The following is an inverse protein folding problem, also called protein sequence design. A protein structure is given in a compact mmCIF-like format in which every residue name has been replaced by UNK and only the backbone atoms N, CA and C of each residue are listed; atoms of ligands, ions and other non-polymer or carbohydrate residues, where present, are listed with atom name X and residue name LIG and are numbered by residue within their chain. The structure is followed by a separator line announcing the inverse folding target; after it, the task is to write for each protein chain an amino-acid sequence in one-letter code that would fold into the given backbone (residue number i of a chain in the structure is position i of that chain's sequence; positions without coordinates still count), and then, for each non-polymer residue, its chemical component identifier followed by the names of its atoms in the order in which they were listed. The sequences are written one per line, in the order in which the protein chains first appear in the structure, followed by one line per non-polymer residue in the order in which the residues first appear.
data_IF_020245220925
#
_entry.id   IF_020245220925
#
_cell.length_a   1.000
_cell.length_b   1.000
_cell.length_c   1.000
_cell.angle_alpha   90.00
_cell.angle_beta   90.00
_cell.angle_gamma   90.00
#
_symmetry.space_group_name_H-M   'P 1'
#
loop_
_entity.id
_entity.type
_entity.pdbx_description
1 polymer ?
#
# COMPACT_ATOMS: atom_id res chain seq x y z
N UNK A 1 -5.80 -21.03 -8.65
CA UNK A 1 -5.96 -19.77 -8.27
C UNK A 1 -4.98 -19.30 -7.59
N UNK A 2 -3.93 -20.09 -6.76
CA UNK A 2 -2.84 -19.63 -5.47
C UNK A 2 -1.47 -19.10 -6.59
N UNK A 3 -1.53 -20.57 -7.87
CA UNK A 3 -0.36 -20.77 -8.56
C UNK A 3 0.07 -19.39 -9.23
N UNK A 4 -0.94 -18.53 -10.00
CA UNK A 4 -1.26 -17.64 -10.85
C UNK A 4 -0.94 -16.02 -9.76
N UNK A 5 -1.24 -16.49 -8.65
CA UNK A 5 -1.10 -14.93 -7.93
C UNK A 5 0.02 -14.97 -7.15
N UNK A 6 0.79 -16.12 -6.95
CA UNK A 6 2.43 -16.41 -6.82
C UNK A 6 3.36 -16.13 -7.77
N UNK A 7 2.68 -16.49 -9.35
CA UNK A 7 3.85 -16.44 -10.17
C UNK A 7 3.68 -14.82 -10.29
N UNK A 8 2.18 -14.10 -10.29
CA UNK A 8 2.40 -12.73 -10.42
C UNK A 8 3.33 -11.85 -9.49
N UNK A 9 2.96 -12.29 -8.40
CA UNK A 9 3.99 -11.42 -7.67
C UNK A 9 5.74 -11.83 -7.53
N UNK A 10 5.68 -12.83 -7.76
CA UNK A 10 7.23 -13.38 -7.94
C UNK A 10 7.54 -12.70 -9.20
N UNK A 11 6.92 -12.61 -10.46
CA UNK A 11 7.10 -11.75 -11.30
C UNK A 11 7.58 -9.83 -11.46
N UNK A 12 6.53 -9.75 -10.27
CA UNK A 12 6.57 -8.48 -9.99
C UNK A 12 7.73 -7.82 -9.12
N UNK A 13 8.10 -8.85 -7.95
CA UNK A 13 9.03 -8.37 -6.82
C UNK A 13 10.54 -8.62 -7.53
N UNK A 14 10.75 -9.76 -8.60
CA UNK A 14 11.93 -9.77 -9.64
C UNK A 14 11.83 -8.43 -10.31
N UNK A 15 11.24 -7.96 -10.96
CA UNK A 15 11.37 -7.03 -11.70
C UNK A 15 11.33 -5.27 -10.88
N UNK A 16 10.86 -5.46 -10.29
CA UNK A 16 11.00 -4.57 -8.77
C UNK A 16 12.22 -4.59 -8.95
N UNK A 17 12.77 -5.92 -8.03
CA UNK A 17 14.64 -6.00 -7.49
C UNK A 17 15.82 -5.65 -8.51
N UNK A 18 15.22 -5.10 -9.89
CA UNK A 18 16.49 -4.52 -10.87
C UNK A 18 16.45 -3.18 -10.45
N UNK A 19 17.84 -2.61 -10.31
CA UNK A 19 18.12 -1.39 -9.90
C UNK A 19 17.46 -0.16 -11.20
N UNK A 20 16.67 0.52 -10.69
CA UNK A 20 16.11 1.55 -11.94
C UNK A 20 16.71 2.87 -12.06
N UNK A 21 17.07 3.28 -13.08
CA UNK A 21 18.01 4.53 -13.47
C UNK A 21 16.74 5.43 -13.29
N UNK A 22 17.42 6.15 -12.52
CA UNK A 22 16.31 7.58 -11.38
C UNK A 22 16.09 8.12 -13.05
N UNK A 23 16.42 8.42 -13.93
CA UNK A 23 16.41 9.47 -14.75
C UNK A 23 16.63 11.11 -14.77
N UNK A 24 17.72 10.84 -14.07
CA UNK A 24 18.56 11.98 -13.82
C UNK A 24 20.29 11.60 -14.24
N UNK A 25 20.59 12.46 -14.85
CA UNK A 25 21.94 12.35 -15.76
C UNK A 25 22.98 13.02 -14.00
N UNK A 26 23.85 12.82 -13.40
CA UNK A 26 24.38 13.59 -12.92
C UNK A 26 26.22 13.81 -13.39
N UNK A 27 26.73 14.64 -13.76
CA UNK A 27 27.75 15.00 -13.74
C UNK A 27 28.74 15.04 -12.51
N UNK A 28 29.76 13.94 -12.63
CA UNK A 28 30.24 13.69 -11.28
C UNK A 28 32.03 14.21 -11.87
N UNK A 29 33.30 15.30 -10.88
CA UNK A 29 34.30 15.07 -11.37
C UNK A 29 35.00 13.55 -11.17
N UNK A 30 36.16 13.87 -11.32
CA UNK A 30 37.33 12.36 -10.87
C UNK A 30 37.16 12.14 -9.05
N UNK A 31 37.27 13.03 -8.48
CA UNK A 31 36.65 13.14 -6.69
C UNK A 31 35.47 12.62 -6.22
N UNK A 32 34.45 12.05 -7.28
CA UNK A 32 33.04 11.43 -7.35
C UNK A 32 32.18 13.26 -7.20
N UNK A 33 32.69 14.41 -6.65
CA UNK A 33 32.03 15.49 -5.80
C UNK A 33 31.05 16.11 -7.32
N UNK A 34 29.68 16.29 -6.94
CA UNK A 34 28.48 16.57 -7.95
C UNK A 34 28.80 17.87 -8.70
N UNK A 35 28.94 17.98 -9.95
CA UNK A 35 29.18 19.27 -10.48
C UNK A 35 28.15 19.57 -11.52
N UNK A 36 27.20 19.01 -11.39
CA UNK A 36 25.79 19.35 -12.33
C UNK A 36 25.29 18.34 -12.31
N UNK A 37 23.81 18.32 -12.11
CA UNK A 37 22.67 17.39 -12.12
C UNK A 37 21.72 18.01 -13.01
N UNK A 38 21.26 17.31 -13.81
CA UNK A 38 20.28 17.45 -15.05
C UNK A 38 19.34 17.69 -14.61
N UNK A 39 18.18 18.25 -14.97
CA UNK A 39 16.71 18.95 -14.50
C UNK A 39 16.23 17.80 -15.79
N UNK A 40 15.20 16.83 -15.26
CA UNK A 40 14.67 15.87 -16.49
C UNK A 40 15.44 15.40 -17.35
N UNK A 41 17.06 14.66 -16.42
CA UNK A 41 17.88 14.02 -16.75
C UNK A 41 18.47 14.31 -18.54
N UNK A 42 18.22 15.75 -18.87
CA UNK A 42 18.96 16.45 -20.00
C UNK A 42 19.63 17.05 -19.58
N UNK A 43 20.93 17.43 -20.54
CA UNK A 43 22.00 18.46 -20.61
C UNK A 43 22.37 18.54 -22.07
N UNK A 44 22.53 19.79 -22.17
CA UNK A 44 22.50 20.79 -23.17
C UNK A 44 23.81 21.12 -23.09
N UNK A 45 25.36 20.48 -24.16
CA UNK A 45 26.26 21.21 -24.21
C UNK A 45 26.40 22.23 -25.52
N UNK A 46 27.12 23.06 -25.40
CA UNK A 46 27.53 23.88 -26.50
C UNK A 46 28.70 23.93 -26.94
N UNK A 47 29.59 23.35 -28.18
CA UNK A 47 30.97 22.86 -27.88
C UNK A 47 31.08 24.52 -29.30
N UNK A 48 32.17 25.37 -28.87
CA UNK A 48 32.30 26.71 -30.17
C UNK A 48 33.19 25.95 -30.76
N UNK A 49 33.46 27.01 -31.48
CA UNK A 49 35.12 26.80 -32.49
C UNK A 49 36.27 26.13 -31.64
N UNK A 50 36.82 25.29 -32.06
CA UNK A 50 38.16 24.92 -31.33
C UNK A 50 38.30 24.31 -29.86
N UNK A 51 36.52 24.22 -29.48
CA UNK A 51 36.27 23.17 -28.36
C UNK A 51 36.25 21.90 -28.45
N UNK A 52 36.96 20.73 -27.85
CA UNK A 52 36.34 19.52 -27.84
C UNK A 52 35.37 18.76 -27.02
N UNK A 53 34.54 17.81 -27.45
CA UNK A 53 33.83 16.99 -26.71
C UNK A 53 34.25 15.61 -27.20
N UNK A 54 34.54 14.90 -25.86
CA UNK A 54 35.16 13.45 -25.71
C UNK A 54 33.75 12.49 -25.19
N UNK A 55 33.50 11.97 -25.94
CA UNK A 55 32.65 11.03 -24.85
C UNK A 55 33.03 9.78 -24.70
N UNK A 56 33.47 9.00 -23.92
CA UNK A 56 34.24 7.58 -23.62
C UNK A 56 33.41 6.61 -22.73
N UNK A 57 33.88 5.52 -23.07
CA UNK A 57 33.50 4.14 -22.16
C UNK A 57 34.42 4.34 -20.55
N UNK A 58 34.26 4.22 -19.86
CA UNK A 58 35.07 4.17 -18.37
C UNK A 58 36.31 3.31 -18.79
N UNK A 59 36.02 2.47 -19.58
CA UNK A 59 37.29 1.16 -20.21
C UNK A 59 37.83 2.27 -21.25
N UNK A 60 37.62 3.37 -21.68
CA UNK A 60 38.24 4.53 -22.69
C UNK A 60 37.66 4.46 -24.15
N UNK A 61 37.41 3.78 -24.16
CA UNK A 61 36.67 2.91 -25.75
C UNK A 61 35.98 4.78 -26.01
N UNK A 62 36.06 4.91 -27.42
CA UNK A 62 35.57 6.41 -27.77
C UNK A 62 34.38 6.27 -28.79
N UNK A 63 33.46 6.59 -27.91
CA UNK A 63 31.65 6.30 -28.53
C UNK A 63 31.38 7.46 -29.01
N UNK A 64 32.16 8.74 -29.46
CA UNK A 64 31.84 9.95 -30.01
C UNK A 64 32.34 11.33 -29.68
N UNK A 65 32.92 11.95 -30.37
CA UNK A 65 33.68 13.26 -30.74
C UNK A 65 32.54 14.11 -31.77
N UNK A 66 33.10 15.08 -30.78
CA UNK A 66 32.35 16.28 -31.34
C UNK A 66 33.40 17.41 -31.15
N UNK A 67 34.39 18.02 -32.52
CA UNK A 67 35.25 18.55 -32.84
C UNK A 67 34.37 19.60 -33.89
N UNK A 68 33.88 20.96 -33.35
CA UNK A 68 33.49 21.92 -34.62
C UNK A 68 34.49 22.71 -35.37
N UNK A 69 34.81 22.53 -36.71
CA UNK A 69 35.78 23.20 -37.61
C UNK A 69 35.27 24.77 -37.68
N UNK A 70 34.24 24.84 -37.55
CA UNK A 70 33.32 26.13 -38.02
C UNK A 70 32.24 26.87 -37.08
N UNK A 71 32.03 27.75 -36.45
CA UNK A 71 30.54 28.07 -35.80
C UNK A 71 30.87 27.18 -34.56
N UNK A 72 29.51 26.71 -33.55
CA UNK A 72 29.32 26.41 -32.64
C UNK A 72 28.18 24.81 -32.78
N UNK A 73 28.77 23.77 -32.58
CA UNK A 73 27.64 22.41 -32.27
C UNK A 73 27.43 22.46 -30.87
N UNK A 74 26.09 22.22 -31.11
CA UNK A 74 24.99 22.01 -29.62
C UNK A 74 24.88 20.07 -29.88
N UNK A 75 25.27 19.70 -28.60
CA UNK A 75 25.11 18.46 -28.33
C UNK A 75 24.23 18.14 -27.16
N UNK A 76 23.00 17.13 -27.44
CA UNK A 76 22.36 16.95 -26.22
C UNK A 76 22.62 15.74 -25.94
N UNK A 77 22.42 15.90 -24.38
CA UNK A 77 23.19 14.48 -23.66
C UNK A 77 21.73 14.04 -23.04
N UNK A 78 20.69 13.19 -23.17
CA UNK A 78 19.06 12.67 -22.33
C UNK A 78 19.43 11.37 -21.88
N UNK A 79 18.21 11.24 -20.65
CA UNK A 79 17.49 9.70 -20.46
C UNK A 79 16.45 9.40 -21.00
N UNK A 80 16.18 8.39 -21.79
CA UNK A 80 15.12 8.04 -22.28
C UNK A 80 14.61 6.31 -21.86
N UNK A 81 14.01 6.00 -21.42
CA UNK A 81 13.97 5.11 -20.74
C UNK A 81 15.15 4.19 -19.87
N UNK A 82 15.90 4.82 -19.44
CA UNK A 82 17.13 4.37 -18.52
C UNK A 82 18.46 4.36 -19.68
N UNK A 83 18.46 4.42 -20.86
CA UNK A 83 19.41 4.09 -21.54
C UNK A 83 19.92 6.26 -21.75
N UNK A 84 21.16 6.00 -22.09
CA UNK A 84 21.72 7.37 -22.39
C UNK A 84 21.80 8.01 -23.72
N UNK A 85 20.82 8.93 -24.06
CA UNK A 85 20.63 9.45 -25.46
C UNK A 85 21.55 10.95 -26.13
N UNK A 86 22.38 10.12 -26.72
CA UNK A 86 23.51 11.11 -26.93
C UNK A 86 22.84 11.91 -29.02
N UNK A 87 22.27 12.74 -28.81
CA UNK A 87 21.88 13.77 -30.02
C UNK A 87 22.83 14.59 -30.84
N UNK A 88 23.04 14.59 -31.92
CA UNK A 88 24.54 15.64 -32.19
C UNK A 88 23.59 16.08 -33.33
N UNK A 89 24.35 17.18 -34.21
CA UNK A 89 23.63 17.59 -35.18
C UNK A 89 24.17 16.69 -36.46
N UNK A 90 24.85 15.18 -36.70
CA UNK A 90 25.00 14.53 -37.39
C UNK A 90 24.22 12.98 -37.40
N UNK A 91 23.16 12.84 -35.99
CA UNK A 91 22.28 12.26 -35.70
C UNK A 91 21.89 11.37 -34.18
N UNK A 92 21.43 10.41 -34.05
CA UNK A 92 21.16 10.36 -32.30
C UNK A 92 21.84 9.06 -32.42
N UNK A 93 22.46 9.07 -31.36
CA UNK A 93 23.22 7.27 -30.90
C UNK A 93 22.64 6.88 -29.42
N UNK A 94 22.17 5.85 -29.75
CA UNK A 94 21.62 5.36 -27.90
C UNK A 94 22.86 4.65 -27.46
N UNK A 95 23.06 5.13 -26.46
CA UNK A 95 24.05 4.51 -25.47
C UNK A 95 23.20 3.51 -24.02
N UNK A 96 23.81 2.39 -24.30
CA UNK A 96 23.81 1.47 -23.10
C UNK A 96 24.86 1.26 -22.31
N UNK A 97 25.30 2.33 -21.53
CA UNK A 97 26.32 2.31 -20.37
C UNK A 97 25.39 3.31 -19.30
N UNK A 98 25.99 2.85 -18.45
CA UNK A 98 25.56 3.47 -16.96
C UNK A 98 26.74 4.47 -16.30
N UNK A 99 27.66 4.44 -16.62
CA UNK A 99 29.01 5.60 -16.67
C UNK A 99 29.31 5.82 -17.66
N UNK A 100 29.90 6.88 -17.87
CA UNK A 100 30.61 7.61 -19.26
C UNK A 100 31.57 8.47 -18.85
N UNK A 101 32.54 8.29 -19.52
CA UNK A 101 33.83 9.12 -19.40
C UNK A 101 33.59 10.96 -20.01
N UNK A 102 33.42 11.73 -19.56
CA UNK A 102 33.09 13.10 -20.77
C UNK A 102 34.48 14.15 -20.66
N UNK A 103 35.45 14.32 -21.42
CA UNK A 103 36.11 14.65 -21.51
C UNK A 103 35.96 15.93 -22.50
N UNK A 104 36.27 17.44 -21.95
CA UNK A 104 36.01 18.68 -22.73
C UNK A 104 36.59 19.41 -22.73
N UNK A 105 37.02 20.48 -23.66
CA UNK A 105 37.76 21.51 -23.85
C UNK A 105 36.78 22.42 -24.35
N UNK A 106 37.19 23.93 -23.37
CA UNK A 106 35.99 25.02 -23.26
C UNK A 106 34.72 24.79 -24.17
N UNK A 107 33.82 23.92 -23.54
CA UNK A 107 32.58 23.71 -23.18
C UNK A 107 31.82 24.87 -22.52
N UNK A 108 30.69 25.39 -22.94
CA UNK A 108 29.10 25.52 -22.13
C UNK A 108 28.82 24.47 -21.71
N UNK A 109 28.13 23.52 -20.41
CA UNK A 109 26.90 23.00 -20.42
C UNK A 109 26.20 23.57 -19.75
N UNK A 110 24.36 23.70 -20.49
CA UNK A 110 23.64 24.11 -19.38
C UNK A 110 22.38 22.96 -18.84
N UNK A 111 22.02 23.24 -18.02
CA UNK A 111 20.32 22.45 -17.64
C UNK A 111 19.19 23.51 -17.53
N UNK A 112 18.02 23.25 -17.26
CA UNK A 112 17.14 24.35 -16.69
C UNK A 112 17.16 24.89 -15.90
N UNK A 113 17.68 26.08 -16.08
CA UNK A 113 18.16 27.11 -14.36
C UNK A 113 19.53 27.11 -14.60
N UNK A 114 20.21 26.33 -14.98
CA UNK A 114 21.75 26.70 -14.50
C UNK A 114 22.48 26.33 -16.36
N UNK A 115 23.80 27.22 -16.03
CA UNK A 115 25.02 27.49 -17.27
C UNK A 115 26.33 27.08 -16.85
N UNK A 116 26.88 26.38 -16.79
CA UNK A 116 28.43 26.64 -16.70
C UNK A 116 29.75 26.33 -17.36
N UNK A 117 30.35 27.72 -17.58
CA UNK A 117 31.37 26.88 -18.24
C UNK A 117 32.55 26.11 -17.82
N UNK A 118 33.11 25.30 -18.80
CA UNK A 118 34.29 24.62 -18.20
C UNK A 118 35.40 24.98 -19.34
N UNK A 119 36.47 25.06 -19.00
CA UNK A 119 37.63 25.44 -20.06
C UNK A 119 38.47 23.71 -20.00
N UNK A 120 38.07 23.08 -18.97
CA UNK A 120 38.79 21.61 -18.86
C UNK A 120 37.96 20.92 -17.78
N UNK A 121 37.49 19.89 -18.58
CA UNK A 121 36.48 19.73 -17.72
C UNK A 121 36.84 17.80 -18.04
N UNK A 122 36.83 17.66 -16.79
CA UNK A 122 37.00 15.71 -16.77
C UNK A 122 36.08 15.25 -16.29
N UNK A 123 35.00 14.73 -16.46
CA UNK A 123 33.39 14.40 -15.57
C UNK A 123 33.40 12.92 -15.39
N UNK A 124 32.74 12.25 -14.56
CA UNK A 124 31.67 10.79 -14.95
C UNK A 124 30.10 11.35 -14.69
N UNK A 125 29.67 11.15 -16.38
CA UNK A 125 28.64 11.09 -16.56
C UNK A 125 27.87 9.76 -16.02
N UNK A 126 27.16 10.10 -14.85
CA UNK A 126 26.45 8.58 -14.44
C UNK A 126 25.14 8.88 -14.29
N UNK A 127 24.15 7.84 -14.91
CA UNK A 127 22.85 7.73 -14.35
C UNK A 127 22.69 7.25 -12.92
N UNK A 128 22.54 7.52 -12.17
CA UNK A 128 22.02 7.14 -10.65
C UNK A 128 21.05 6.42 -10.64
N UNK A 129 21.23 5.05 -9.91
CA UNK A 129 20.69 3.53 -9.87
C UNK A 129 20.09 3.87 -8.57
N UNK A 130 18.48 3.77 -8.58
CA UNK A 130 17.68 3.08 -7.31
C UNK A 130 17.08 1.81 -6.98
N UNK A 131 17.17 1.41 -6.28
CA UNK A 131 16.99 0.09 -6.12
C UNK A 131 15.91 -0.03 -4.82
N UNK A 132 14.90 -1.25 -5.49
CA UNK A 132 14.11 -1.77 -4.66
C UNK A 132 14.23 -2.04 -3.19
N UNK A 133 15.57 -2.76 -3.01
CA UNK A 133 16.04 -3.13 -2.03
C UNK A 133 16.09 -1.66 -0.78
N UNK A 134 16.46 -0.45 -1.07
CA UNK A 134 16.14 0.39 -1.20
C UNK A 134 14.75 0.35 0.22
N UNK A 135 13.35 0.22 -0.78
CA UNK A 135 12.40 0.43 -0.22
C UNK A 135 12.36 -0.84 1.04
N UNK A 136 12.78 -1.43 0.67
CA UNK A 136 12.87 -3.02 1.82
C UNK A 136 13.81 -2.59 3.19
N UNK A 137 15.04 -1.67 2.81
CA UNK A 137 15.39 -1.27 4.07
C UNK A 137 14.74 -0.39 4.95
N UNK A 138 14.03 0.34 4.54
CA UNK A 138 13.89 1.52 4.28
C UNK A 138 11.99 1.24 5.33
N UNK A 139 11.21 -0.10 4.98
CA UNK A 139 10.13 -1.04 5.43
C UNK A 139 10.95 -1.74 6.79
N UNK A 140 12.22 -1.99 6.95
CA UNK A 140 12.15 -3.00 7.73
C UNK A 140 12.95 -2.85 8.58
N UNK A 141 13.77 -1.60 8.52
CA UNK A 141 14.93 -0.83 9.30
C UNK A 141 14.02 -0.35 10.61
N UNK A 142 14.26 -0.47 11.84
CA UNK A 142 13.79 -0.59 13.12
C UNK A 142 13.63 0.93 13.17
N UNK A 143 12.71 1.44 13.76
CA UNK A 143 12.97 3.12 14.20
C UNK A 143 12.07 3.21 16.31
N UNK A 144 13.35 3.01 16.55
CA UNK A 144 12.86 2.69 18.42
C UNK A 144 12.20 4.19 18.74
N UNK A 145 12.62 5.27 18.06
CA UNK A 145 12.18 6.39 19.09
C UNK A 145 10.54 6.61 18.39
N UNK A 146 9.95 5.89 17.75
CA UNK A 146 8.71 5.80 17.41
C UNK A 146 8.26 5.10 18.10
N UNK A 147 8.35 4.00 19.46
CA UNK A 147 7.35 3.23 20.17
C UNK A 147 6.54 4.02 20.86
N UNK A 148 7.20 5.64 21.43
CA UNK A 148 6.79 6.54 22.22
C UNK A 148 5.57 7.10 21.37
N UNK A 149 5.21 7.01 20.11
CA UNK A 149 4.36 7.83 19.75
C UNK A 149 3.00 6.71 19.78
N UNK A 150 2.36 7.55 20.23
CA UNK A 150 0.98 6.98 20.37
C UNK A 150 0.04 6.95 19.11
N UNK A 151 0.29 7.50 18.04
CA UNK A 151 -0.59 7.28 16.76
C UNK A 151 0.15 6.02 15.88
N UNK A 152 1.18 5.83 16.21
CA UNK A 152 2.21 4.51 15.63
C UNK A 152 1.12 3.38 16.22
N UNK A 153 0.99 3.26 17.30
CA UNK A 153 0.25 2.01 18.25
C UNK A 153 -1.27 1.97 17.64
N UNK A 154 -1.71 3.45 17.88
CA UNK A 154 -3.58 3.57 17.07
C UNK A 154 -3.09 2.89 15.44
N UNK A 155 -2.49 2.94 14.45
CA UNK A 155 -2.38 2.56 12.95
C UNK A 155 -2.14 1.54 13.21
N UNK A 156 -1.00 1.07 13.81
CA UNK A 156 -0.74 -0.32 13.63
C UNK A 156 -1.68 -1.36 14.43
N UNK A 157 -2.63 -0.99 15.50
CA UNK A 157 -3.59 -1.51 15.98
C UNK A 157 -4.68 -1.81 14.78
N UNK A 158 -4.99 -0.66 13.99
CA UNK A 158 -6.14 -0.39 13.39
C UNK A 158 -6.20 -1.51 12.02
N UNK A 159 -4.35 -1.46 11.70
CA UNK A 159 -4.21 -2.31 10.98
C UNK A 159 -4.31 -3.66 10.93
N UNK A 160 -3.92 -3.87 11.90
CA UNK A 160 -3.90 -5.59 12.42
C UNK A 160 -5.69 -5.70 12.62
N UNK A 161 -6.40 -4.93 12.94
CA UNK A 161 -8.05 -5.51 12.89
C UNK A 161 -8.38 -5.36 11.48
N UNK A 162 -8.43 -4.02 10.62
CA UNK A 162 -8.70 -4.55 9.35
C UNK A 162 -8.20 -5.83 8.57
N UNK A 163 -6.81 -6.23 8.34
CA UNK A 163 -6.09 -7.41 7.74
C UNK A 163 -6.80 -8.15 8.17
N UNK A 164 -6.62 -8.87 9.72
CA UNK A 164 -7.38 -10.09 9.93
C UNK A 164 -8.97 -10.20 10.16
N UNK A 165 -9.56 -9.13 9.70
CA UNK A 165 -11.21 -9.00 9.62
C UNK A 165 -11.96 -8.73 10.98
N UNK A 166 -10.94 -8.95 12.45
CA UNK A 166 -11.43 -8.68 13.33
C UNK A 166 -12.39 -7.81 13.75
N UNK A 167 -13.62 -8.12 14.63
CA UNK A 167 -14.52 -6.93 14.75
C UNK A 167 -15.75 -6.37 13.43
N UNK A 168 -15.31 -7.13 12.82
CA UNK A 168 -16.61 -7.08 11.69
C UNK A 168 -17.84 -8.08 11.51
N UNK A 169 -17.66 -9.09 12.80
CA UNK A 169 -18.63 -10.29 12.68
C UNK A 169 -18.10 -11.37 11.63
N UNK A 170 -17.38 -11.05 10.13
CA UNK A 170 -17.35 -11.89 9.27
C UNK A 170 -16.51 -12.88 9.74
N UNK A 171 -15.58 -13.04 10.79
CA UNK A 171 -14.41 -14.48 11.59
C UNK A 171 -15.73 -15.28 12.20
N UNK A 172 -16.77 -14.59 12.67
CA UNK A 172 -17.77 -15.53 13.81
C UNK A 172 -18.55 -15.82 12.73
N UNK A 173 -19.16 -15.57 11.62
CA UNK A 173 -19.43 -16.13 10.78
C UNK A 173 -19.58 -17.20 9.73
N UNK A 174 -18.36 -17.25 9.76
CA UNK A 174 -17.48 -17.94 8.97
C UNK A 174 -17.14 -18.99 9.82
N UNK A 175 -16.95 -19.02 11.32
CA UNK A 175 -17.03 -20.10 11.87
C UNK A 175 -17.83 -20.64 12.52
N UNK A 176 -19.55 -19.99 12.51
CA UNK A 176 -20.49 -20.76 12.43
C UNK A 176 -20.79 -22.16 12.14
N UNK A 177 -20.43 -22.17 10.43
CA UNK A 177 -20.06 -22.82 9.39
C UNK A 177 -19.16 -24.29 9.59
N UNK A 178 -17.97 -24.04 10.50
CA UNK A 178 -17.58 -25.29 10.85
C UNK A 178 -18.34 -26.22 12.42
N UNK A 179 -18.31 -27.25 11.95
CA UNK A 179 -18.23 -28.62 12.31
C UNK A 179 -18.03 -28.23 14.46
N UNK A 180 -18.97 -28.74 15.08
CA UNK A 180 -18.90 -28.33 16.57
C UNK A 180 -17.39 -29.16 16.68
N UNK A 181 -17.25 -30.30 16.62
CA UNK A 181 -15.75 -30.63 17.25
C UNK A 181 -14.47 -30.48 16.18
N UNK A 182 -14.74 -29.62 14.84
CA UNK A 182 -13.32 -29.61 13.93
C UNK A 182 -12.25 -28.82 14.77
N UNK A 183 -11.39 -28.58 14.49
CA UNK A 183 -10.39 -27.70 15.01
C UNK A 183 -10.50 -26.49 14.66
N UNK A 184 -10.38 -25.14 15.77
CA UNK A 184 -10.10 -23.96 15.19
C UNK A 184 -8.76 -23.45 15.68
N UNK A 185 -8.20 -23.98 16.12
CA UNK A 185 -6.38 -23.23 16.88
C UNK A 185 -5.72 -23.38 16.18
N UNK A 186 -5.66 -24.34 15.13
CA UNK A 186 -4.87 -24.52 14.45
C UNK A 186 -5.50 -23.56 12.65
N UNK A 187 -6.82 -24.05 12.45
CA UNK A 187 -6.84 -23.65 11.51
C UNK A 187 -6.64 -21.85 11.57
N UNK A 188 -7.01 -21.34 12.53
CA UNK A 188 -7.71 -19.84 12.87
C UNK A 188 -5.87 -19.63 12.61
N UNK A 189 -4.69 -20.26 13.37
CA UNK A 189 -4.00 -19.73 13.13
C UNK A 189 -3.05 -19.62 12.18
N UNK A 190 -3.68 -20.74 11.47
CA UNK A 190 -2.81 -20.97 9.77
C UNK A 190 -3.55 -20.17 8.65
N UNK A 191 -4.58 -19.59 9.16
CA UNK A 191 -5.34 -18.27 8.49
C UNK A 191 -4.84 -16.90 8.66
N UNK A 192 -4.56 -16.88 10.03
CA UNK A 192 -3.55 -15.65 10.17
C UNK A 192 -2.39 -15.07 10.21
N UNK A 193 -1.98 -16.51 9.99
CA UNK A 193 -0.49 -16.69 9.27
C UNK A 193 -0.07 -16.22 7.83
N UNK A 194 -1.21 -16.99 7.31
CA UNK A 194 -1.35 -16.65 5.87
C UNK A 194 -1.75 -15.83 5.61
N UNK A 195 -2.48 -14.69 6.32
CA UNK A 195 -3.05 -13.18 6.01
C UNK A 195 -1.37 -12.52 6.06
N UNK A 196 -0.45 -12.46 7.10
CA UNK A 196 0.55 -12.12 7.77
C UNK A 196 1.70 -11.94 6.73
N UNK A 197 1.73 -13.23 6.39
CA UNK A 197 2.64 -13.53 5.09
C UNK A 197 2.40 -12.94 4.05
N UNK A 198 0.64 -13.02 3.40
CA UNK A 198 0.93 -12.33 2.12
C UNK A 198 0.94 -10.56 2.71
N UNK A 199 0.36 -10.20 3.89
CA UNK A 199 0.43 -8.49 3.94
C UNK A 199 2.31 -8.15 3.75
N UNK A 200 2.32 -8.49 4.96
CA UNK A 200 4.33 -8.37 5.32
C UNK A 200 5.33 -9.38 4.03
N UNK A 201 5.19 -9.90 3.39
CA UNK A 201 5.86 -10.71 2.04
C UNK A 201 5.20 -10.50 1.15
N UNK A 202 4.46 -10.12 0.65
CA UNK A 202 3.95 -9.82 -0.87
C UNK A 202 3.49 -8.69 -0.98
N UNK A 203 2.59 -7.83 -0.18
CA UNK A 203 1.88 -6.09 -0.40
C UNK A 203 3.10 -5.43 0.02
N UNK A 204 3.83 -5.65 1.01
CA UNK A 204 5.13 -5.12 1.40
C UNK A 204 6.10 -5.08 0.55
N UNK A 205 6.68 -6.02 -0.04
CA UNK A 205 7.54 -6.14 -1.23
C UNK A 205 6.92 -5.37 -2.41
N UNK A 206 5.68 -4.95 -2.85
CA UNK A 206 5.39 -4.65 -4.18
C UNK A 206 5.56 -2.77 -3.88
N UNK A 207 4.41 -2.02 -3.74
CA UNK A 207 4.32 -1.24 -3.63
C UNK A 207 5.62 -0.23 -3.23
N UNK A 208 5.65 -0.27 -1.43
CA UNK A 208 6.96 0.40 -1.35
C UNK A 208 8.23 0.97 -2.10
N UNK A 209 8.23 -0.90 -2.48
CA UNK A 209 9.77 -0.71 -2.88
C UNK A 209 9.59 -0.53 -4.08
N UNK A 210 8.87 -0.53 -5.34
CA UNK A 210 8.39 0.08 -6.73
C UNK A 210 8.51 1.66 -6.35
N UNK A 211 7.80 2.42 -5.39
CA UNK A 211 7.96 3.88 -5.30
C UNK A 211 9.57 4.48 -4.91
N UNK A 212 9.51 3.66 -3.58
CA UNK A 212 11.16 3.99 -3.43
C UNK A 212 12.63 3.95 -4.91
N UNK A 213 12.14 3.08 -5.36
CA UNK A 213 13.18 2.64 -5.96
C UNK A 213 13.02 3.91 -7.50
N UNK A 214 11.56 4.61 -7.54
CA UNK A 214 11.10 5.61 -8.49
C UNK A 214 11.69 6.49 -8.07
N UNK A 215 10.80 7.08 -6.98
CA UNK A 215 10.70 8.11 -6.67
C UNK A 215 11.80 8.58 -5.46
N UNK A 216 12.72 7.66 -5.08
CA UNK A 216 13.47 7.39 -3.98
C UNK A 216 12.24 7.68 -2.58
N UNK A 217 13.24 7.59 -0.75
CA UNK A 217 12.10 7.33 0.05
C UNK A 217 11.56 8.39 0.29
N UNK A 218 12.15 9.97 0.44
CA UNK A 218 11.28 11.30 0.93
C UNK A 218 9.88 11.34 0.02
N UNK A 219 9.93 11.23 -1.25
CA UNK A 219 9.19 11.48 -2.49
C UNK A 219 8.43 9.91 -1.87
N UNK A 220 8.50 8.55 -2.00
CA UNK A 220 7.38 7.47 -1.61
C UNK A 220 6.05 7.93 -0.72
N UNK A 221 7.21 8.43 0.77
CA UNK A 221 6.50 9.17 1.82
C UNK A 221 5.75 9.81 1.63
N UNK A 222 5.93 11.02 0.64
CA UNK A 222 5.07 12.22 0.31
C UNK A 222 3.62 11.63 -0.37
N UNK A 223 3.81 10.89 -1.32
CA UNK A 223 3.16 10.15 -2.40
C UNK A 223 2.46 9.40 -1.43
N UNK A 224 2.55 8.48 -0.25
CA UNK A 224 1.76 7.59 0.60
C UNK A 224 0.99 8.30 1.82
N UNK A 225 1.59 9.58 1.78
CA UNK A 225 0.57 10.45 2.59
C UNK A 225 -0.64 11.81 2.02
N UNK A 226 -0.60 11.43 0.92
CA UNK A 226 -1.67 11.98 -0.32
C UNK A 226 -2.53 11.64 -0.29
N UNK A 227 -2.90 10.23 0.02
CA UNK A 227 -3.81 9.78 0.18
C UNK A 227 -3.77 8.27 0.11
N UNK A 228 -5.16 7.38 0.58
CA UNK A 228 -4.87 6.21 1.04
C UNK A 228 -5.13 5.16 -0.93
N UNK A 229 -5.32 5.71 -2.00
CA UNK A 229 -5.73 5.56 -3.50
C UNK A 229 -4.14 5.90 -4.28
N UNK A 230 -2.96 6.62 -3.53
CA UNK A 230 -2.81 7.53 -4.67
C UNK A 230 -1.22 6.62 -4.82
N UNK A 231 -0.79 5.46 -3.67
CA UNK A 231 0.38 4.73 -3.95
C UNK A 231 0.06 3.68 -5.22
N UNK A 232 -1.45 2.83 -4.82
CA UNK A 232 -1.73 2.02 -5.78
C UNK A 232 -2.29 2.19 -6.79
N UNK A 233 -2.94 2.91 -7.12
CA UNK A 233 -4.00 3.66 -8.11
C UNK A 233 -3.66 4.92 -9.25
N UNK A 234 -2.24 5.29 -8.30
CA UNK A 234 -1.73 6.87 -9.57
C UNK A 234 -0.50 6.02 -9.73
N UNK A 235 0.60 6.09 -8.61
CA UNK A 235 1.88 5.58 -8.99
C UNK A 235 2.49 4.55 -9.12
N UNK A 236 1.58 3.52 -8.45
CA UNK A 236 2.30 2.31 -8.95
C UNK A 236 1.74 2.00 -11.10
N UNK A 237 0.79 2.45 -11.34
CA UNK A 237 0.53 2.46 -12.78
C UNK A 237 1.43 3.52 -13.76
N UNK A 238 1.85 4.89 -13.09
CA UNK A 238 2.88 5.77 -14.11
C UNK A 238 4.24 4.78 -13.75
N UNK A 239 4.80 4.17 -12.41
CA UNK A 239 5.92 2.95 -12.61
C UNK A 239 5.58 2.38 -13.59
N UNK A 240 4.72 1.30 -13.81
CA UNK A 240 4.62 0.30 -14.96
C UNK A 240 4.44 1.04 -16.20
N UNK A 241 3.91 2.32 -16.48
CA UNK A 241 4.11 2.62 -17.53
C UNK A 241 5.43 2.68 -18.15
N UNK A 242 6.14 3.02 -17.56
CA UNK A 242 8.04 3.38 -17.90
C UNK A 242 8.60 2.02 -17.71
N UNK A 243 7.88 0.93 -17.58
CA UNK A 243 8.74 -0.52 -18.02
C UNK A 243 7.99 -0.89 -19.02
N UNK A 244 9.19 -2.06 -19.65
CA UNK A 244 9.07 -2.76 -21.01
C UNK A 244 7.81 -3.81 -20.33
N UNK A 245 6.76 -4.03 -21.11
CA UNK A 245 5.79 -4.63 -20.88
C UNK A 245 5.11 -4.05 -19.74
N UNK A 246 4.83 -2.50 -19.52
CA UNK A 246 4.19 -1.83 -18.15
C UNK A 246 2.74 -2.07 -18.19
N UNK A 247 2.20 -2.36 -19.69
CA UNK A 247 0.68 -3.14 -19.34
C UNK A 247 0.27 -4.02 -19.10
N UNK A 248 1.19 -4.97 -18.98
CA UNK A 248 0.88 -6.49 -18.81
C UNK A 248 0.90 -6.46 -17.33
N UNK A 249 2.19 -5.73 -16.55
CA UNK A 249 2.17 -5.60 -14.85
C UNK A 249 1.55 -5.05 -14.42
N UNK A 250 0.94 -3.55 -14.93
CA UNK A 250 -0.56 -3.39 -15.05
C UNK A 250 -1.51 -4.05 -14.32
N UNK A 251 -1.62 -4.66 -15.33
CA UNK A 251 -3.23 -5.47 -15.66
C UNK A 251 -2.97 -6.55 -14.60
N UNK A 252 -2.03 -7.80 -14.07
CA UNK A 252 -1.38 -7.96 -13.12
C UNK A 252 -1.91 -7.20 -12.49
N UNK A 253 -1.56 -6.20 -11.75
CA UNK A 253 -1.79 -5.49 -10.17
C UNK A 253 -2.83 -4.91 -9.96
N UNK A 254 -3.53 -4.61 -11.00
CA UNK A 254 -5.44 -4.62 -10.73
C UNK A 254 -6.00 -5.99 -10.45
N UNK A 255 -5.91 -7.19 -11.55
CA UNK A 255 -6.34 -8.09 -11.18
C UNK A 255 -5.95 -9.15 -9.81
N UNK A 256 -5.17 -8.36 -9.38
CA UNK A 256 -4.47 -9.21 -8.19
C UNK A 256 -5.44 -8.21 -7.41
N UNK A 257 -5.42 -6.99 -7.54
CA UNK A 257 -6.20 -6.13 -6.16
C UNK A 257 -7.93 -6.44 -6.40
N UNK A 258 -7.87 -6.85 -7.81
CA UNK A 258 -9.56 -7.23 -7.96
C UNK A 258 -10.27 -8.65 -7.13
N UNK A 259 -9.03 -9.44 -6.93
CA UNK A 259 -9.24 -10.81 -6.42
C UNK A 259 -9.44 -11.11 -5.18
N UNK A 260 -7.82 -9.96 -4.43
CA UNK A 260 -8.25 -9.88 -3.04
C UNK A 260 -9.37 -9.12 -2.73
N UNK A 261 -10.25 -8.28 -3.51
CA UNK A 261 -11.06 -7.31 -3.11
C UNK A 261 -12.31 -8.07 -2.96
N UNK A 262 -12.55 -8.76 -4.38
CA UNK A 262 -13.97 -9.72 -4.65
C UNK A 262 -13.61 -10.98 -2.98
N UNK A 263 -12.43 -11.53 -3.01
CA UNK A 263 -12.65 -11.98 -1.76
C UNK A 263 -13.09 -12.14 -0.38
N UNK A 264 -12.82 -10.72 -0.04
CA UNK A 264 -12.89 -10.10 0.98
C UNK A 264 -14.07 -9.65 1.43
N UNK A 265 -14.60 -8.67 0.21
CA UNK A 265 -15.79 -8.29 0.29
C UNK A 265 -17.19 -9.91 0.31
N UNK A 266 -17.36 -10.70 -0.37
CA UNK A 266 -17.64 -11.90 0.15
C UNK A 266 -18.30 -12.68 1.42
N UNK A 267 -16.87 -12.29 2.13
CA UNK A 267 -16.59 -12.43 3.99
C UNK A 267 -16.96 -11.43 4.63
N UNK A 268 -17.54 -10.01 3.91
CA UNK A 268 -18.25 -9.21 5.22
C UNK A 268 -19.66 -9.19 4.69
N UNK A 269 -20.06 -9.28 3.72
CA UNK A 269 -21.60 -9.45 3.29
C UNK A 269 -22.02 -10.54 3.81
N UNK A 270 -21.25 -11.58 4.23
CA UNK A 270 -21.85 -12.88 4.69
C UNK A 270 -22.54 -12.83 5.93
N UNK A 271 -22.20 -12.17 7.15
CA UNK A 271 -22.87 -11.81 8.44
C UNK A 271 -24.17 -11.63 8.08
N UNK A 272 -24.75 -10.47 7.17
CA UNK A 272 -26.19 -10.22 6.81
C UNK A 272 -26.87 -11.01 6.06
N UNK A 273 -26.13 -12.11 4.93
CA UNK A 273 -26.42 -12.89 4.67
C UNK A 273 -27.46 -14.00 5.32
N UNK A 274 -26.51 -14.64 6.85
CA UNK A 274 -26.52 -15.74 7.54
C UNK A 274 -27.65 -14.96 8.26
N UNK A 275 -27.76 -13.63 8.90
CA UNK A 275 -28.60 -13.30 9.68
C UNK A 275 -29.87 -12.97 9.33
N UNK A 276 -30.23 -12.99 7.91
CA UNK A 276 -31.52 -13.05 6.74
C UNK A 276 -31.78 -14.70 7.00
N UNK A 277 -31.36 -15.19 7.06
CA UNK A 277 -31.16 -16.83 7.01
C UNK A 277 -31.82 -17.55 7.94
N UNK A 278 -30.62 -17.10 9.05
CA UNK A 278 -31.06 -18.06 10.91
C UNK A 278 -31.67 -17.24 11.17
N UNK A 279 -32.46 -15.66 11.37
CA UNK A 279 -33.26 -15.15 11.97
C UNK A 279 -34.92 -14.94 11.42
N UNK A 280 -34.43 -14.83 10.11
CA UNK A 280 -35.98 -14.76 9.16
C UNK A 280 -36.72 -15.70 8.60
N UNK A 281 -35.45 -16.77 8.16
CA UNK A 281 -35.89 -17.99 7.73
C UNK A 281 -35.96 -17.86 6.27
N UNK A 282 -35.45 -17.06 5.66
CA UNK A 282 -35.55 -16.36 4.13
C UNK A 282 -34.67 -17.73 3.57
N UNK A 283 -34.89 -17.92 2.32
CA UNK A 283 -33.90 -18.61 1.38
C UNK A 283 -32.91 -18.28 0.94
N UNK A 284 -31.58 -18.54 0.73
CA UNK A 284 -30.53 -18.21 0.26
C UNK A 284 -30.32 -17.24 -0.50
N UNK A 285 -31.44 -17.75 -2.00
CA UNK A 285 -31.23 -16.56 -2.98
C UNK A 285 -32.05 -15.63 -2.31
N UNK A 286 -32.65 -15.21 -1.85
CA UNK A 286 -33.43 -14.25 -1.28
C UNK A 286 -32.54 -13.30 -0.34
N UNK A 287 -31.87 -13.99 0.61
CA UNK A 287 -31.01 -13.03 1.72
C UNK A 287 -29.87 -12.52 0.72
N UNK A 288 -29.57 -13.75 -0.11
CA UNK A 288 -27.93 -12.64 -1.29
C UNK A 288 -28.86 -11.83 -1.53
N UNK A 289 -30.31 -11.74 -2.53
CA UNK A 289 -30.41 -10.55 -3.26
C UNK A 289 -30.94 -9.12 -2.40
N UNK A 290 -31.29 -9.55 -1.43
CA UNK A 290 -31.54 -8.43 -0.26
C UNK A 290 -30.54 -7.76 0.52
N UNK A 291 -29.45 -8.41 0.44
CA UNK A 291 -27.65 -8.01 0.70
C UNK A 291 -27.40 -7.13 -0.11
N UNK A 292 -27.51 -8.02 -1.40
CA UNK A 292 -26.76 -7.14 -2.58
C UNK A 292 -27.45 -5.77 -3.03
N UNK A 293 -29.09 -5.76 -2.96
CA UNK A 293 -29.43 -4.35 -2.96
C UNK A 293 -29.37 -3.47 -1.93
N UNK A 294 -29.44 -3.69 -0.65
CA UNK A 294 -28.81 -2.66 0.34
C UNK A 294 -27.58 -2.09 0.28
N UNK A 295 -26.44 -3.25 0.14
CA UNK A 295 -25.01 -2.86 -0.43
C UNK A 295 -24.95 -1.50 -1.85
N UNK A 296 -25.68 -2.18 -3.44
CA UNK A 296 -25.86 -1.59 -4.17
C UNK A 296 -26.60 0.24 -3.67
N UNK A 297 -27.71 0.25 -3.17
CA UNK A 297 -28.41 1.73 -2.79
C UNK A 297 -27.17 2.17 -1.92
N UNK A 298 -26.29 1.73 -0.99
CA UNK A 298 -26.05 2.12 -0.06
C UNK A 298 -24.45 2.58 -0.91
N UNK A 299 -23.72 2.29 -1.34
CA UNK A 299 -22.67 2.17 -2.30
C UNK A 299 -22.67 4.17 -3.42
N UNK A 300 -24.18 4.35 -3.80
CA UNK A 300 -24.41 5.06 -4.35
C UNK A 300 -23.51 6.57 -3.90
N UNK A 301 -24.13 6.38 -2.37
CA UNK A 301 -23.41 7.17 -1.92
C UNK A 301 -21.56 7.53 -1.72
N UNK A 302 -21.33 6.52 -1.65
CA UNK A 302 -19.82 6.19 -1.74
C UNK A 302 -19.39 6.72 -3.19
N UNK A 303 -20.08 6.49 -4.66
CA UNK A 303 -19.59 6.69 -5.79
C UNK A 303 -19.55 8.31 -5.80
N UNK A 304 -21.17 9.17 -5.80
CA UNK A 304 -21.37 10.33 -5.99
C UNK A 304 -20.86 11.61 -4.94
N UNK A 305 -20.52 10.68 -3.57
CA UNK A 305 -20.34 12.12 -2.58
C UNK A 305 -18.45 12.24 -2.16
N UNK A 306 -17.81 12.55 -2.57
CA UNK A 306 -16.70 12.98 -2.39
C UNK A 306 -16.10 12.91 -0.59
N UNK A 307 -15.79 12.26 0.21
CA UNK A 307 -15.42 11.78 1.27
C UNK A 307 -15.99 11.28 2.36
N UNK A 308 -17.40 10.63 1.46
CA UNK A 308 -18.51 9.69 2.61
C UNK A 308 -17.78 8.51 2.43
N UNK A 309 -16.83 7.66 1.92
CA UNK A 309 -16.15 6.89 2.04
C UNK A 309 -15.02 6.80 3.36
N UNK A 310 -14.39 8.05 3.20
CA UNK A 310 -13.90 8.17 4.19
C UNK A 310 -13.81 8.26 5.74
N UNK A 311 -15.74 8.90 6.09
CA UNK A 311 -16.23 8.98 6.72
C UNK A 311 -16.58 7.62 7.61
N UNK A 312 -17.06 6.32 6.19
CA UNK A 312 -17.46 5.33 6.64
C UNK A 312 -16.69 4.38 6.97
N UNK A 313 -15.34 4.42 6.46
CA UNK A 313 -14.13 3.86 7.03
C UNK A 313 -13.44 4.06 7.98
N UNK A 314 -13.74 5.50 8.62
CA UNK A 314 -13.53 5.88 10.26
C UNK A 314 -14.22 5.22 11.13
N UNK A 315 -14.87 5.72 10.73
CA UNK A 315 -16.21 4.69 11.60
C UNK A 315 -16.52 3.62 12.18
N UNK A 316 -16.76 2.77 10.84
CA UNK A 316 -17.31 0.58 10.75
C UNK A 316 -15.91 0.39 10.98
N UNK A 317 -14.40 0.98 9.95
CA UNK A 317 -13.48 -0.07 9.44
C UNK A 317 -12.41 0.19 10.38
N UNK A 318 -12.12 1.51 11.11
CA UNK A 318 -11.48 1.77 12.19
C UNK A 318 -11.96 2.02 13.56
N UNK A 319 -12.98 2.86 13.84
CA UNK A 319 -13.50 2.66 15.68
C UNK A 319 -14.05 1.72 16.03
N UNK A 320 -15.28 1.61 15.00
CA UNK A 320 -16.60 0.54 15.75
C UNK A 320 -15.32 -1.14 15.78
N UNK A 321 -14.90 -1.34 15.10
CA UNK A 321 -14.30 -2.43 14.97
C UNK A 321 -13.28 -3.08 16.52
N UNK A 322 -12.81 -1.85 16.88
CA UNK A 322 -11.69 -2.01 17.94
C UNK A 322 -12.80 -2.27 19.27
N UNK A 323 -14.08 -1.16 18.90
CA UNK A 323 -15.09 -1.25 20.23
C UNK A 323 -15.46 -2.55 20.15
N UNK A 324 -16.36 -3.00 19.22
CA UNK A 324 -16.64 -4.37 19.13
C UNK A 324 -15.32 -5.66 19.46
N UNK A 325 -14.54 -5.57 19.00
CA UNK A 325 -13.21 -6.72 19.15
C UNK A 325 -12.88 -6.33 21.66
N UNK A 326 -13.66 -5.25 21.25
CA UNK A 326 -13.29 -5.15 23.14
C UNK A 326 -14.55 -5.66 23.72
N UNK A 327 -15.45 -5.20 23.17
CA UNK A 327 -16.97 -5.87 23.76
C UNK A 327 -16.79 -7.61 23.93
N UNK A 328 -16.62 -8.09 22.44
CA UNK A 328 -16.49 -9.67 22.18
C UNK A 328 -15.54 -10.09 22.98
N UNK A 329 -14.23 -10.02 23.34
CA UNK A 329 -13.28 -10.56 24.32
C UNK A 329 -14.08 -10.40 25.96
N UNK A 330 -14.55 -8.83 26.35
CA UNK A 330 -15.59 -9.01 27.54
C UNK A 330 -16.17 -10.04 27.62
N UNK A 331 -17.38 -10.02 26.86
CA UNK A 331 -18.28 -10.87 26.72
C UNK A 331 -17.95 -12.21 26.61
N UNK A 332 -17.16 -12.91 25.87
CA UNK A 332 -16.18 -14.29 25.68
C UNK A 332 -15.71 -14.78 27.05
N UNK A 333 -14.77 -13.89 27.94
CA UNK A 333 -13.97 -14.09 28.40
C UNK A 333 -14.45 -13.83 30.21
N UNK A 334 -14.97 -12.63 30.47
CA UNK A 334 -15.39 -12.23 31.58
C UNK A 334 -17.10 -12.65 31.74
N UNK A 335 -17.92 -12.29 30.98
CA UNK A 335 -19.16 -12.55 30.95
C UNK A 335 -19.64 -13.85 30.72
N UNK A 336 -19.34 -14.62 29.83
CA UNK A 336 -19.55 -16.06 29.79
C UNK A 336 -18.58 -17.00 30.45
N UNK A 337 -17.64 -16.66 30.48
CA UNK A 337 -16.46 -17.34 31.91
C UNK A 337 -15.41 -18.03 30.83
N UNK A 338 -14.44 -17.41 31.58
CA UNK A 338 -12.88 -17.77 30.76
C UNK A 338 -12.46 -19.00 30.73
N UNK A 339 -12.91 -19.97 31.70
CA UNK A 339 -12.27 -21.31 31.37
C UNK A 339 -13.33 -22.25 30.70
N UNK A 340 -14.60 -21.86 30.58
CA UNK A 340 -15.34 -22.46 29.76
C UNK A 340 -15.24 -21.72 27.99
N UNK A 341 -15.09 -20.37 28.18
CA UNK A 341 -14.07 -20.11 26.81
C UNK A 341 -12.65 -20.60 26.47
N UNK A 342 -11.73 -20.53 26.93
CA UNK A 342 -10.95 -21.30 26.82
C UNK A 342 -10.74 -23.05 26.81
N UNK A 343 -11.77 -23.72 27.39
CA UNK A 343 -12.24 -25.10 27.18
C UNK A 343 -12.86 -25.15 25.30
N UNK A 344 -13.40 -24.09 24.98
CA UNK A 344 -14.03 -23.75 23.72
C UNK A 344 -13.10 -23.63 23.10
N UNK A 345 -12.04 -23.10 23.15
CA UNK A 345 -11.47 -22.37 21.97
C UNK A 345 -10.25 -23.98 21.83
N UNK A 346 -10.17 -24.51 22.63
CA UNK A 346 -9.35 -25.83 22.79
C UNK A 346 -10.03 -26.92 22.54
N UNK A 347 -11.28 -26.74 21.96
CA UNK A 347 -12.16 -28.16 22.07
C UNK A 347 -12.06 -28.89 20.79
N UNK A 348 -11.79 -29.94 20.56
CA UNK A 348 -11.58 -30.42 19.18
C UNK A 348 -10.16 -30.16 18.74
N UNK A 349 -9.31 -29.45 19.38
CA UNK A 349 -8.46 -28.42 18.50
C UNK A 349 -7.00 -29.60 18.35
N UNK A 350 -6.72 -29.27 16.71
CA UNK A 350 -5.09 -29.95 16.66
C UNK A 350 -3.83 -29.87 17.21
N UNK A 351 -4.04 -28.45 17.43
CA UNK A 351 -2.67 -28.39 18.48
C UNK A 351 -3.86 -27.69 20.31
N UNK A 352 -3.11 -26.79 20.83
CA UNK A 352 -3.63 -26.46 22.10
C UNK A 352 -3.10 -24.72 22.08
N UNK A 353 -3.82 -24.38 22.25
CA UNK A 353 -3.17 -22.98 22.15
C UNK A 353 -2.59 -22.99 23.52
N UNK A 354 -1.53 -22.09 23.16
CA UNK A 354 -0.17 -21.96 24.77
C UNK A 354 -1.24 -20.96 25.88
N UNK A 355 -0.89 -21.63 27.40
CA UNK A 355 -1.40 -21.28 27.70
C UNK A 355 -0.71 -19.84 28.35
N UNK A 356 0.05 -19.19 27.80
CA UNK A 356 0.07 -17.79 27.98
C UNK A 356 -1.02 -17.01 27.19
N UNK A 357 -1.48 -17.08 26.75
CA UNK A 357 -2.45 -16.54 25.48
C UNK A 357 -3.96 -16.45 26.29
N UNK A 358 -3.91 -17.62 27.80
CA UNK A 358 -4.80 -17.30 28.45
C UNK A 358 -5.17 -16.18 29.65
N UNK A 359 -4.00 -15.94 29.74
CA UNK A 359 -3.45 -14.37 30.57
C UNK A 359 -3.64 -13.45 29.43
N UNK A 360 -3.28 -13.65 28.15
CA UNK A 360 -3.01 -12.35 27.27
C UNK A 360 -4.54 -11.83 27.05
N UNK A 361 -5.36 -12.81 26.46
CA UNK A 361 -6.67 -12.60 25.70
C UNK A 361 -7.39 -12.08 27.17
N UNK A 362 -7.51 -12.36 28.36
CA UNK A 362 -8.10 -12.47 29.66
C UNK A 362 -7.69 -11.05 30.45
N UNK A 363 -6.62 -10.29 30.21
CA UNK A 363 -6.55 -8.79 31.00
C UNK A 363 -5.70 -8.58 30.06
N UNK A 364 -4.07 -8.32 29.07
CA UNK A 364 -3.62 -7.89 28.60
C UNK A 364 -4.28 -7.19 27.36
N UNK A 365 -4.84 -8.07 26.63
CA UNK A 365 -5.82 -7.23 25.35
C UNK A 365 -6.85 -6.46 25.70
N UNK A 366 -7.87 -6.44 26.56
CA UNK A 366 -8.97 -5.94 27.25
C UNK A 366 -8.40 -4.47 27.48
N UNK A 367 -7.10 -4.82 28.14
CA UNK A 367 -6.76 -3.24 28.77
C UNK A 367 -6.41 -2.48 27.63
N UNK A 368 -5.42 -3.45 26.91
CA UNK A 368 -4.81 -2.30 25.89
C UNK A 368 -5.91 -1.75 24.48
N UNK A 369 -6.55 -2.59 24.49
CA UNK A 369 -8.06 -2.28 23.70
C UNK A 369 -8.48 -0.95 24.23
N UNK A 370 -8.67 -0.90 25.50
CA UNK A 370 -9.12 -0.13 26.01
C UNK A 370 -8.39 1.00 26.56
N UNK A 371 -7.38 1.24 26.42
CA UNK A 371 -5.79 2.61 26.54
C UNK A 371 -5.93 2.94 25.12
N UNK A 372 -6.75 2.10 24.39
CA UNK A 372 -6.26 3.08 22.70
C UNK A 372 -6.97 3.43 22.74
N UNK A 373 -8.46 2.75 22.50
CA UNK A 373 -9.53 3.69 23.11
C UNK A 373 -9.68 5.00 23.29
N UNK A 374 -9.38 5.08 24.62
CA UNK A 374 -9.52 6.11 24.80
C UNK A 374 -8.54 7.28 24.58
N UNK A 375 -7.17 6.80 23.99
CA UNK A 375 -5.87 7.74 23.47
C UNK A 375 -6.70 8.30 21.92
N UNK A 376 -7.56 7.42 21.16
CA UNK A 376 -7.89 7.55 20.17
C UNK A 376 -9.25 8.11 20.28
N UNK A 377 -9.66 8.58 20.98
CA UNK A 377 -10.95 9.47 21.63
C UNK A 377 -10.31 10.78 22.06
N UNK A 378 -9.08 11.02 22.65
CA UNK A 378 -8.42 11.89 23.04
C UNK A 378 -7.92 12.83 21.76
N UNK A 379 -7.28 12.18 20.78
CA UNK A 379 -6.27 12.61 19.92
C UNK A 379 -7.43 12.87 18.11
N UNK A 380 -8.10 11.81 18.37
CA UNK A 380 -8.62 12.17 16.88
C UNK A 380 -10.45 12.37 17.04
N UNK A 381 -11.34 12.32 18.25
CA UNK A 381 -12.62 12.56 17.91
C UNK A 381 -12.93 13.77 19.09
N UNK A 382 -12.09 14.36 20.27
CA UNK A 382 -12.36 15.23 20.71
C UNK A 382 -11.75 16.75 20.07
N UNK A 383 -10.63 16.85 18.97
CA UNK A 383 -10.14 17.28 18.31
C UNK A 383 -10.85 17.97 16.96
N UNK A 384 -11.74 16.70 16.81
CA UNK A 384 -12.19 17.25 15.16
C UNK A 384 -13.34 16.63 15.39
N UNK A 385 -14.16 17.45 16.28
CA UNK A 385 -15.56 17.50 16.26
C UNK A 385 -15.89 18.80 15.98
N UNK A 386 -15.18 19.92 15.89
CA UNK A 386 -15.78 21.21 15.57
C UNK A 386 -15.46 21.70 14.20
N UNK A 387 -15.48 20.57 13.03
CA UNK A 387 -15.23 21.00 11.84
C UNK A 387 -15.78 19.98 10.82
N UNK A 388 -17.03 19.44 10.83
CA UNK A 388 -17.47 18.13 10.08
C UNK A 388 -18.24 18.84 9.16
N UNK A 389 -17.64 18.71 7.72
CA UNK A 389 -18.75 18.68 6.48
C UNK A 389 -20.10 18.16 6.22
N UNK A 390 -20.95 19.19 5.62
CA UNK A 390 -22.03 18.02 5.09
C UNK A 390 -22.30 16.84 4.98
N UNK A 391 -21.58 16.31 3.60
CA UNK A 391 -20.92 14.98 3.39
C UNK A 391 -20.87 13.91 4.67
N UNK A 392 -20.41 14.31 5.37
CA UNK A 392 -19.36 13.89 6.56
C UNK A 392 -20.47 13.39 7.69
N UNK A 393 -21.39 14.61 8.10
CA UNK A 393 -22.65 14.84 8.59
C UNK A 393 -23.98 13.54 7.62
N UNK A 394 -24.08 13.37 6.62
CA UNK A 394 -25.08 12.56 6.07
C UNK A 394 -24.35 11.48 5.79
N UNK A 395 -22.79 11.16 6.02
CA UNK A 395 -22.15 10.10 5.80
C UNK A 395 -22.81 9.00 7.37
N UNK A 396 -22.54 10.05 8.54
CA UNK A 396 -22.97 9.95 10.04
C UNK A 396 -24.14 9.41 10.05
N UNK A 397 -25.59 10.74 9.99
CA UNK A 397 -26.96 10.15 9.39
C UNK A 397 -27.39 8.93 8.93
N UNK A 398 -26.27 8.18 7.94
CA UNK A 398 -26.76 7.15 6.98
C UNK A 398 -26.10 6.20 7.97
N UNK A 399 -24.77 6.15 8.70
CA UNK A 399 -24.58 4.73 9.81
C UNK A 399 -25.44 4.59 10.58
N UNK A 400 -26.01 5.86 11.38
CA UNK A 400 -26.70 6.49 12.23
C UNK A 400 -28.47 5.24 11.71
N UNK A 401 -28.77 5.43 10.47
CA UNK A 401 -29.89 4.81 10.13
C UNK A 401 -29.63 3.43 9.99
N UNK A 402 -29.25 2.97 9.45
CA UNK A 402 -28.34 1.85 9.03
C UNK A 402 -28.50 0.92 10.32
N UNK A 403 -27.89 1.29 11.46
CA UNK A 403 -28.16 1.21 12.62
C UNK A 403 -28.93 0.68 13.83
N UNK A 404 -29.94 1.86 13.34
CA UNK A 404 -31.66 1.90 14.09
C UNK A 404 -32.35 0.73 13.10
N UNK A 405 -31.75 0.74 11.34
CA UNK A 405 -32.47 -0.39 10.88
C UNK A 405 -32.39 -1.80 11.26
N UNK A 406 -30.70 -1.75 11.51
CA UNK A 406 -30.59 -3.31 11.85
C UNK A 406 -31.34 -3.29 13.51
N UNK A 407 -30.95 -2.38 13.79
CA UNK A 407 -31.91 -2.76 15.54
C UNK A 407 -32.84 -3.64 15.52
N UNK A 408 -33.85 -2.58 14.86
CA UNK A 408 -35.57 -2.98 14.09
C UNK A 408 -35.49 -4.42 13.98
N UNK A 409 -34.55 -5.21 12.87
CA UNK A 409 -35.00 -5.93 12.59
C UNK A 409 -34.20 -7.24 13.22
N UNK A 410 -33.08 -7.11 14.46
CA UNK A 410 -33.00 -7.70 15.32
C UNK A 410 -34.37 -7.58 16.46
N UNK A 411 -34.67 -6.83 16.97
CA UNK A 411 -35.97 -6.89 17.71
C UNK A 411 -37.34 -7.45 16.92
N UNK A 412 -37.65 -7.41 15.53
CA UNK A 412 -38.85 -8.53 15.20
C UNK A 412 -38.38 -9.88 14.97
N UNK A 413 -36.85 -10.26 14.68
CA UNK A 413 -36.33 -11.26 15.07
C UNK A 413 -36.66 -11.84 16.08
N UNK A 414 -36.53 -11.50 17.25
CA UNK A 414 -36.26 -11.90 18.65
C UNK A 414 -37.91 -11.78 18.89
N UNK A 415 -39.10 -11.42 18.58
CA UNK A 415 -40.15 -11.16 18.78
C UNK A 415 -41.05 -12.34 17.84
N UNK A 416 -40.26 -12.89 16.88
CA UNK A 416 -41.11 -13.91 16.01
C UNK A 416 -40.19 -15.33 16.52
N UNK A 417 -39.13 -15.32 17.09
CA UNK A 417 -38.35 -17.03 18.14
C UNK A 417 -39.53 -16.86 18.92
N UNK A 418 -39.75 -15.63 20.00
CA UNK A 418 -41.11 -15.69 20.77
C UNK A 418 -41.99 -16.32 20.68
N UNK A 419 -42.66 -15.76 19.10
CA UNK A 419 -44.09 -16.53 19.27
C UNK A 419 -43.77 -17.53 18.85
N UNK A 420 -42.99 -18.41 18.07
CA UNK A 420 -42.69 -19.77 17.54
C UNK A 420 -42.78 -20.88 19.14
N UNK A 421 -42.26 -20.32 20.14
CA UNK A 421 -41.74 -20.96 20.89
C UNK A 421 -42.92 -21.13 22.22
N UNK A 422 -43.80 -20.68 21.50
CA UNK A 422 -45.54 -21.02 22.05
C UNK A 422 -46.30 -21.62 21.87
#
# INVERSE_FOLDING_TARGET
MPTLFVIAVVLMVRVLTLEIPTGQLVLKNPNESILLVANNGKLDITVPKGGVLDLKTVSGELLAEVSPKAGKTEVELYIDRGKIHLKTPKGEKVISYDQLLLEAKNVTVSTKGETKGFENLQAVLTVPKRSSVQGLDFLWNPDWGKLKDPNVWIAAVGQIFFTLSLGFGAIITYASYVRRDQDIALSGLAAASLNEFAEVILGASIAIPAAVAFFGVANAILIAKQGAFNLGFVSLPAIFSNMEAGQFFGFLWFFLLFIAGVTSSVAILQPMIAFLEDEFGFSRKTAVFLTALIVFVGAQAVVFLAGFLDELDFWAGTFFVIVLGLFEVILFYWIYDAKKAWEEINRGGLIRVPQIYYYIVRYITPLFLLVLLIGFIANNLLSGLGHANVVQWIARFYLLALYVFLAILVFIADRRKAQSSV
#
